data_IF_815082989488
#
_entry.id   IF_815082989488
#
_cell.length_a   1.000
_cell.length_b   1.000
_cell.length_c   1.000
_cell.angle_alpha   90.00
_cell.angle_beta   90.00
_cell.angle_gamma   90.00
#
_symmetry.space_group_name_H-M   'P 1'
#
loop_
_entity.id
_entity.type
_entity.pdbx_description
1 polymer ?
#
# COMPACT_ATOMS: atom_id res chain seq x y z
N UNK A 1 11.34 0.54 -12.10
CA UNK A 1 11.10 1.41 -10.63
C UNK A 1 9.71 0.50 -10.71
N UNK A 2 9.29 0.05 -10.84
CA UNK A 2 7.56 -1.01 -10.28
C UNK A 2 8.40 -2.34 -10.26
N UNK A 3 9.56 -2.86 -11.03
CA UNK A 3 9.90 -4.04 -10.90
C UNK A 3 11.12 -4.41 -10.85
N UNK A 4 11.30 -5.67 -10.02
CA UNK A 4 12.97 -6.00 -10.01
C UNK A 4 13.54 -6.74 -11.58
N UNK A 5 14.77 -7.17 -11.97
CA UNK A 5 15.09 -7.07 -12.73
C UNK A 5 14.69 -8.90 -13.26
N UNK A 6 13.60 -9.46 -12.58
CA UNK A 6 13.19 -10.83 -13.61
C UNK A 6 12.26 -10.07 -13.37
N UNK A 7 11.43 -8.99 -13.19
CA UNK A 7 10.02 -8.80 -13.88
C UNK A 7 8.97 -8.57 -12.78
N UNK A 8 9.19 -9.57 -11.68
CA UNK A 8 8.15 -9.67 -10.53
C UNK A 8 8.11 -7.97 -9.67
N UNK A 9 7.24 -7.53 -9.30
CA UNK A 9 6.68 -6.14 -8.67
C UNK A 9 7.69 -5.89 -7.18
N UNK A 10 8.04 -4.70 -7.52
CA UNK A 10 9.18 -4.77 -6.27
C UNK A 10 8.51 -4.12 -5.00
N UNK A 11 7.35 -4.29 -4.77
CA UNK A 11 6.13 -3.63 -3.81
C UNK A 11 7.01 -3.74 -2.27
N UNK A 12 7.65 -4.74 -2.27
CA UNK A 12 8.01 -4.94 -0.58
C UNK A 12 9.22 -4.03 -0.49
N UNK A 13 10.10 -4.03 -1.75
CA UNK A 13 11.41 -3.25 -1.36
C UNK A 13 10.62 -1.66 -0.74
N UNK A 14 9.37 -1.72 -1.91
CA UNK A 14 9.48 -0.14 -1.85
C UNK A 14 8.79 0.52 -0.45
N UNK A 15 8.23 -0.21 -0.14
CA UNK A 15 7.26 -0.29 1.08
C UNK A 15 8.17 0.15 2.13
N UNK A 16 9.05 -0.99 2.39
CA UNK A 16 10.25 -0.70 3.48
C UNK A 16 11.29 0.38 3.57
N UNK A 17 11.32 0.47 2.29
CA UNK A 17 12.13 2.17 1.78
C UNK A 17 11.26 3.45 1.93
N UNK A 18 9.79 3.58 2.06
CA UNK A 18 9.16 4.19 2.56
C UNK A 18 8.75 4.64 3.96
N UNK A 19 9.37 6.13 3.88
CA UNK A 19 9.63 7.16 4.98
C UNK A 19 8.37 6.75 6.16
N UNK A 20 7.23 6.63 5.79
CA UNK A 20 5.71 6.60 6.48
C UNK A 20 5.97 5.00 7.34
N UNK A 21 6.47 4.11 6.35
CA UNK A 21 6.31 2.69 6.96
C UNK A 21 7.70 3.06 7.72
N UNK A 22 8.73 3.73 7.76
CA UNK A 22 10.01 3.57 8.41
C UNK A 22 8.97 4.39 9.98
N UNK A 23 9.04 4.70 9.99
CA UNK A 23 8.30 6.22 10.89
C UNK A 23 7.37 5.49 12.25
N UNK A 24 6.38 4.26 10.86
CA UNK A 24 5.42 3.65 11.71
C UNK A 24 5.95 2.64 12.95
N UNK A 25 6.89 1.90 11.58
CA UNK A 25 7.66 0.73 12.32
C UNK A 25 8.75 0.84 13.19
N UNK A 26 9.20 2.28 13.66
CA UNK A 26 9.82 2.19 14.26
C UNK A 26 10.24 2.26 15.74
N UNK A 27 8.69 1.74 16.62
CA UNK A 27 8.96 1.46 17.88
C UNK A 27 8.57 -0.14 17.79
N UNK A 28 7.66 -0.59 16.74
CA UNK A 28 7.75 -2.25 16.83
C UNK A 28 5.89 -1.93 16.91
N UNK A 29 5.24 -0.88 17.51
CA UNK A 29 4.09 -0.51 17.59
C UNK A 29 3.09 0.00 17.05
N UNK A 30 1.97 -0.36 16.04
CA UNK A 30 0.81 0.49 15.29
C UNK A 30 -0.12 0.92 16.43
N UNK A 31 -0.23 2.14 16.33
CA UNK A 31 -1.17 2.54 16.74
C UNK A 31 -2.59 2.60 15.77
N UNK A 32 -3.91 3.32 16.69
CA UNK A 32 -4.99 3.96 15.80
C UNK A 32 -4.48 4.99 15.39
N UNK A 33 -3.62 5.95 15.87
CA UNK A 33 -3.24 7.29 15.65
C UNK A 33 -2.66 7.13 14.27
N UNK A 34 -1.57 6.26 14.62
CA UNK A 34 -0.42 5.76 13.63
C UNK A 34 -1.52 5.65 11.55
N UNK A 35 -2.70 4.64 11.91
CA UNK A 35 -3.43 4.06 11.12
C UNK A 35 -4.07 5.41 10.41
N UNK A 36 -4.63 6.05 11.50
CA UNK A 36 -5.96 7.34 10.99
C UNK A 36 -4.81 8.19 10.53
N UNK A 37 -3.36 8.75 10.91
CA UNK A 37 -2.76 8.92 9.83
C UNK A 37 -2.21 8.79 8.55
N UNK A 38 -1.99 7.75 8.45
CA UNK A 38 -1.43 6.86 7.19
C UNK A 38 -3.04 7.00 6.18
N UNK A 39 -4.12 6.83 6.92
CA UNK A 39 -5.26 7.07 5.87
C UNK A 39 -5.74 8.06 5.58
N UNK A 40 -4.99 9.13 6.12
CA UNK A 40 -5.34 10.87 5.48
C UNK A 40 -4.09 11.29 4.55
N UNK A 41 -3.27 10.66 4.84
CA UNK A 41 -2.11 10.76 3.39
C UNK A 41 -2.59 10.07 2.65
N UNK A 42 -3.58 8.51 2.55
CA UNK A 42 -3.68 8.32 1.09
C UNK A 42 -5.16 9.09 1.00
N UNK A 43 -5.94 9.77 1.46
CA UNK A 43 -7.16 10.37 1.02
C UNK A 43 -6.54 11.75 0.29
N UNK A 44 -5.94 12.12 0.92
CA UNK A 44 -5.12 13.49 0.21
C UNK A 44 -4.07 13.61 -0.97
N UNK A 45 -3.97 12.15 -1.31
CA UNK A 45 -2.59 11.80 -2.45
C UNK A 45 -4.47 11.27 -3.63
N UNK A 46 -5.17 11.07 -2.95
CA UNK A 46 -6.56 10.43 -3.82
C UNK A 46 -7.03 11.92 -4.40
N UNK A 47 -7.42 12.90 -3.52
CA UNK A 47 -8.33 13.96 -3.73
C UNK A 47 -6.81 14.55 -4.91
N UNK A 48 -5.82 14.71 -4.42
CA UNK A 48 -4.77 15.46 -5.70
C UNK A 48 -5.11 14.67 -6.89
N UNK A 49 -5.44 13.33 -6.92
CA UNK A 49 -5.35 12.81 -8.32
C UNK A 49 -6.84 13.31 -8.93
N UNK A 50 -7.68 13.70 -8.41
CA UNK A 50 -8.95 13.76 -8.58
C UNK A 50 -9.20 15.02 -9.20
N UNK A 51 -8.44 15.83 -8.57
CA UNK A 51 -7.59 17.29 -9.27
C UNK A 51 -7.38 17.63 -11.01
N UNK A 52 -6.68 16.47 -11.15
CA UNK A 52 -5.31 16.44 -11.90
C UNK A 52 -6.09 15.53 -13.23
N UNK A 53 -6.66 14.50 -12.99
CA UNK A 53 -6.83 13.04 -14.12
C UNK A 53 -8.10 13.41 -14.06
N UNK A 54 -8.23 12.86 -15.40
CA UNK A 54 -9.75 12.39 -16.19
C UNK A 54 -10.37 11.10 -15.32
N UNK A 55 -11.75 11.09 -15.88
CA UNK A 55 -12.60 9.66 -14.72
C UNK A 55 -11.78 8.45 -15.51
N UNK A 56 -11.67 8.81 -16.57
CA UNK A 56 -10.73 6.67 -17.46
C UNK A 56 -9.73 6.68 -16.77
N UNK A 57 -8.23 7.71 -16.23
CA UNK A 57 -7.62 7.20 -15.47
C UNK A 57 -7.59 7.75 -13.53
N UNK A 58 -8.51 7.84 -13.56
CA UNK A 58 -9.29 7.56 -12.31
C UNK A 58 -9.75 6.43 -12.05
N UNK A 59 -10.91 5.91 -12.95
CA UNK A 59 -10.92 4.13 -12.79
C UNK A 59 -9.56 3.53 -12.92
N UNK A 60 -8.83 3.19 -13.77
CA UNK A 60 -7.56 2.89 -13.88
C UNK A 60 -6.61 3.04 -12.36
N UNK A 61 -7.07 3.80 -11.62
CA UNK A 61 -6.06 4.16 -10.42
C UNK A 61 -7.07 3.43 -9.41
N UNK A 62 -8.36 3.11 -9.30
CA UNK A 62 -9.60 2.79 -8.65
C UNK A 62 -8.92 1.29 -8.47
N UNK A 63 -9.20 0.96 -9.78
CA UNK A 63 -8.92 -0.53 -10.17
C UNK A 63 -7.29 -1.61 -9.89
N UNK A 64 -6.27 -0.35 -9.84
CA UNK A 64 -4.76 -0.63 -8.98
C UNK A 64 -5.21 -0.76 -7.74
N UNK A 65 -6.06 -0.18 -7.23
CA UNK A 65 -5.93 -0.28 -5.68
C UNK A 65 -6.68 -1.17 -4.83
N UNK A 66 -8.26 -1.46 -5.87
CA UNK A 66 -8.64 -2.56 -5.30
C UNK A 66 -7.92 -4.05 -5.05
N UNK A 67 -7.10 -4.02 -6.42
CA UNK A 67 -6.11 -5.17 -6.64
C UNK A 67 -5.33 -5.75 -5.84
N UNK A 68 -4.59 -4.66 -5.76
CA UNK A 68 -3.42 -4.26 -4.65
C UNK A 68 -4.12 -4.42 -3.39
N UNK A 69 -5.07 -4.38 -2.70
CA UNK A 69 -5.64 -4.39 -1.20
C UNK A 69 -6.02 -5.87 -1.58
N UNK A 70 -6.53 -6.62 -2.37
CA UNK A 70 -6.77 -8.20 -3.01
C UNK A 70 -5.97 -8.99 -2.59
N UNK A 71 -4.47 -8.60 -2.98
CA UNK A 71 -3.00 -8.80 -2.99
C UNK A 71 -2.54 -8.93 -1.44
N UNK A 72 -2.67 -7.81 -0.76
CA UNK A 72 -2.49 -7.70 0.94
C UNK A 72 -3.15 -9.19 1.50
N UNK A 73 -4.18 -8.99 1.06
CA UNK A 73 -5.21 -9.33 2.31
C UNK A 73 -4.72 -11.11 1.71
N UNK A 74 -4.72 -11.39 0.87
CA UNK A 74 -4.15 -12.62 0.56
C UNK A 74 -2.84 -13.37 1.14
N UNK A 75 -1.83 -12.47 0.59
CA UNK A 75 -0.53 -12.43 1.18
C UNK A 75 -0.43 -12.35 2.55
N UNK A 76 -1.28 -11.97 3.49
CA UNK A 76 -1.86 -11.73 5.05
C UNK A 76 -2.06 -13.06 5.37
N UNK A 77 -3.07 -13.54 4.82
CA UNK A 77 -3.85 -15.27 5.22
C UNK A 77 -3.10 -15.63 4.69
N UNK A 78 -2.09 -16.21 4.07
CA UNK A 78 -1.03 -17.02 3.12
C UNK A 78 0.00 -16.93 4.69
N UNK A 79 0.17 -16.29 5.28
CA UNK A 79 1.34 -15.92 6.26
C UNK A 79 0.91 -16.19 7.36
N UNK A 80 -0.53 -15.80 7.80
CA UNK A 80 -0.85 -16.64 8.83
C UNK A 80 -0.99 -17.72 9.16
N UNK A 81 -1.12 -18.23 8.19
CA UNK A 81 -1.89 -19.91 7.94
C UNK A 81 -0.59 -20.52 7.91
N UNK A 82 0.33 -20.15 7.42
CA UNK A 82 1.82 -20.84 7.30
C UNK A 82 2.52 -20.59 8.89
N UNK A 83 2.25 -19.72 9.71
CA UNK A 83 2.68 -19.64 10.78
C UNK A 83 2.00 -20.41 11.86
N UNK A 84 0.67 -20.73 11.65
CA UNK A 84 -0.20 -21.41 12.51
C UNK A 84 0.39 -22.99 11.84
N UNK A 85 1.20 -23.26 11.24
CA UNK A 85 1.52 -24.98 10.70
C UNK A 85 2.61 -25.31 11.58
#
# INVERSE_FOLDING_TARGET
MFFNEDGILNIDEMVVNNASFKNIMEDGIVTEEEIKTQSDKVVAILHEMEAKYNDEQLEEIKNLIIESSVLYAVYNYYSIKNINM
#
